data_IF_471339642588
#
_entry.id   IF_471339642588
#
_cell.length_a   1.000
_cell.length_b   1.000
_cell.length_c   1.000
_cell.angle_alpha   90.00
_cell.angle_beta   90.00
_cell.angle_gamma   90.00
#
_symmetry.space_group_name_H-M   'P 1'
#
loop_
_entity.id
_entity.type
_entity.pdbx_description
1 polymer ?
#
# COMPACT_ATOMS: atom_id res chain seq x y z
N UNK A 1 6.30 -39.77 11.40
CA UNK A 1 5.24 -40.49 10.11
C UNK A 1 3.71 -39.91 10.85
N UNK A 2 3.35 -38.77 10.49
CA UNK A 2 2.65 -38.14 9.39
C UNK A 2 2.57 -37.04 8.76
N UNK A 3 2.86 -36.71 8.17
CA UNK A 3 2.68 -34.79 7.15
C UNK A 3 1.72 -34.40 6.71
N UNK A 4 1.06 -33.98 7.19
CA UNK A 4 -0.60 -32.99 7.22
C UNK A 4 -0.31 -31.50 6.11
N UNK A 5 0.27 -31.96 5.02
CA UNK A 5 0.05 -31.13 3.46
C UNK A 5 -1.27 -30.13 3.33
N UNK A 6 -1.59 -29.13 4.07
CA UNK A 6 -2.83 -28.70 3.75
C UNK A 6 -2.81 -27.98 2.68
N UNK A 7 -3.55 -28.37 1.24
CA UNK A 7 -3.31 -27.86 0.11
C UNK A 7 -4.74 -26.78 -0.13
N UNK A 8 -4.71 -25.81 0.22
CA UNK A 8 -5.76 -25.01 0.16
C UNK A 8 -5.71 -24.57 -1.24
N UNK A 9 -7.04 -25.34 -2.20
CA UNK A 9 -7.28 -25.40 -3.44
C UNK A 9 -7.65 -23.64 -3.85
N UNK A 10 -7.53 -23.03 -4.70
CA UNK A 10 -7.71 -21.69 -5.74
C UNK A 10 -9.02 -22.43 -6.19
N UNK A 11 -9.57 -21.38 -5.95
CA UNK A 11 -11.14 -21.09 -6.71
C UNK A 11 -11.59 -20.44 -7.69
N UNK A 12 -11.41 -20.55 -8.76
CA UNK A 12 -11.80 -19.47 -10.40
C UNK A 12 -13.26 -20.10 -10.24
N UNK A 13 -14.06 -18.80 -10.12
CA UNK A 13 -15.52 -18.51 -10.77
C UNK A 13 -15.64 -17.63 -11.95
N UNK A 14 -15.94 -18.16 -13.23
CA UNK A 14 -16.53 -17.30 -14.01
C UNK A 14 -17.57 -17.72 -14.29
N UNK A 15 -18.55 -16.99 -14.25
CA UNK A 15 -20.14 -17.07 -15.30
C UNK A 15 -20.62 -16.15 -15.51
N UNK A 16 -20.70 -16.05 -17.01
CA UNK A 16 -21.60 -15.58 -18.45
C UNK A 16 -22.92 -14.51 -17.67
N UNK A 17 -22.39 -13.98 -19.05
CA UNK A 17 -23.47 -12.91 -19.80
C UNK A 17 -25.44 -13.65 -19.77
N UNK A 18 -26.46 -12.59 -19.21
CA UNK A 18 -27.73 -12.99 -19.97
C UNK A 18 -28.16 -11.35 -20.05
N UNK A 19 -28.49 -11.04 -21.41
CA UNK A 19 -29.38 -10.20 -22.00
C UNK A 19 -30.35 -9.22 -21.30
N UNK A 20 -29.82 -8.08 -22.06
CA UNK A 20 -30.77 -6.51 -22.53
C UNK A 20 -32.31 -6.56 -21.82
N UNK A 21 -32.82 -5.59 -21.50
CA UNK A 21 -34.00 -5.16 -21.44
C UNK A 21 -33.82 -3.11 -21.44
N UNK A 22 -35.02 -2.80 -22.24
CA UNK A 22 -34.47 -1.58 -23.05
C UNK A 22 -35.53 -0.41 -22.48
N UNK A 23 -34.55 0.85 -22.61
CA UNK A 23 -34.81 2.63 -22.56
C UNK A 23 -36.28 2.99 -21.61
N UNK A 24 -35.26 4.31 -20.87
CA UNK A 24 -36.26 5.32 -21.81
C UNK A 24 -35.29 6.65 -20.62
N UNK A 25 -35.15 7.24 -21.72
CA UNK A 25 -34.10 8.30 -22.01
C UNK A 25 -34.25 9.69 -21.02
N UNK A 26 -33.67 10.57 -20.45
CA UNK A 26 -33.54 11.39 -20.23
C UNK A 26 -31.91 12.11 -21.08
N UNK A 27 -32.13 13.03 -21.76
CA UNK A 27 -31.09 13.59 -22.58
C UNK A 27 -30.39 14.63 -21.83
N UNK A 28 -28.98 14.38 -21.52
CA UNK A 28 -28.71 15.55 -21.05
C UNK A 28 -26.91 15.37 -22.03
N UNK A 29 -27.17 16.35 -23.07
CA UNK A 29 -25.80 16.41 -23.83
C UNK A 29 -24.72 17.29 -22.34
N UNK A 30 -23.89 16.54 -22.31
CA UNK A 30 -22.40 17.42 -22.72
C UNK A 30 -21.42 16.20 -21.98
N UNK A 31 -20.44 16.13 -22.71
CA UNK A 31 -19.51 15.52 -22.53
C UNK A 31 -19.01 15.15 -21.19
N UNK A 32 -19.40 14.02 -20.58
CA UNK A 32 -18.85 13.46 -19.65
C UNK A 32 -17.12 12.63 -19.73
N UNK A 33 -16.26 13.23 -19.67
CA UNK A 33 -15.31 12.44 -20.59
C UNK A 33 -14.85 12.41 -18.35
N UNK A 34 -14.92 11.19 -18.39
CA UNK A 34 -14.60 10.61 -16.98
C UNK A 34 -13.12 10.48 -16.84
N UNK A 35 -12.44 11.68 -16.43
CA UNK A 35 -11.50 12.05 -16.43
C UNK A 35 -10.86 10.87 -15.26
N UNK A 36 -10.01 9.88 -15.96
CA UNK A 36 -8.97 8.71 -14.82
C UNK A 36 -8.29 9.89 -14.21
N UNK A 37 -8.70 10.55 -12.85
CA UNK A 37 -7.59 10.84 -12.24
C UNK A 37 -6.54 10.29 -11.94
N UNK A 38 -5.29 10.59 -13.03
CA UNK A 38 -3.96 10.42 -12.63
C UNK A 38 -3.91 11.10 -10.71
N UNK A 39 -4.19 9.81 -10.21
CA UNK A 39 -4.26 10.35 -8.61
C UNK A 39 -3.56 11.33 -8.14
N UNK A 40 -3.81 12.26 -8.13
CA UNK A 40 -2.55 13.55 -7.14
C UNK A 40 -1.97 12.89 -5.90
N UNK A 41 -1.15 12.40 -6.19
CA UNK A 41 -0.48 11.53 -5.29
C UNK A 41 0.08 12.81 -4.64
N UNK A 42 -0.14 13.04 -3.02
CA UNK A 42 0.25 14.11 -2.97
C UNK A 42 -0.14 14.14 -1.19
N UNK A 43 0.78 14.15 -0.57
CA UNK A 43 0.28 13.85 1.51
C UNK A 43 -0.61 14.81 1.71
N UNK A 44 -1.87 14.41 2.23
CA UNK A 44 -2.89 15.34 2.47
C UNK A 44 -2.63 15.84 3.98
N UNK A 45 -2.02 15.52 4.81
CA UNK A 45 -1.26 15.90 6.39
C UNK A 45 -1.20 17.55 6.48
N UNK A 46 -1.90 18.24 6.53
CA UNK A 46 -1.33 19.55 6.66
C UNK A 46 -0.74 20.13 7.93
N UNK A 47 -1.62 19.83 9.15
CA UNK A 47 -0.80 20.27 10.28
C UNK A 47 0.84 19.94 10.42
N UNK A 48 1.17 20.88 10.98
CA UNK A 48 2.55 21.13 11.41
C UNK A 48 3.25 19.66 12.57
N UNK A 49 2.22 19.81 13.48
CA UNK A 49 2.58 18.60 14.20
C UNK A 49 2.15 17.55 13.96
N UNK A 50 1.64 16.57 12.90
CA UNK A 50 1.56 15.69 12.21
C UNK A 50 2.63 15.69 11.02
N UNK A 51 3.01 16.44 10.60
CA UNK A 51 4.24 16.81 9.91
C UNK A 51 5.60 16.54 10.65
N UNK A 52 6.35 16.83 11.83
CA UNK A 52 6.93 16.26 12.18
C UNK A 52 7.02 15.21 13.13
N UNK A 53 5.86 14.45 13.39
CA UNK A 53 5.54 13.26 13.61
C UNK A 53 6.21 12.27 12.78
N UNK A 54 5.46 12.82 11.37
CA UNK A 54 6.25 11.86 10.37
C UNK A 54 7.37 12.04 10.11
N UNK A 55 7.89 12.73 9.86
CA UNK A 55 9.08 13.41 9.85
C UNK A 55 10.05 12.88 10.94
N UNK A 56 10.12 12.24 12.14
CA UNK A 56 10.60 11.27 13.32
C UNK A 56 10.18 10.12 12.90
N UNK A 57 8.94 9.32 12.44
CA UNK A 57 8.95 8.00 12.75
C UNK A 57 9.72 7.72 11.43
N UNK A 58 9.17 8.24 10.08
CA UNK A 58 9.97 8.06 8.86
C UNK A 58 11.63 7.77 9.46
N UNK A 59 12.60 9.00 10.08
CA UNK A 59 13.64 8.97 10.04
C UNK A 59 14.21 7.47 10.83
N UNK A 60 13.15 7.08 12.11
CA UNK A 60 13.82 6.17 12.84
C UNK A 60 13.78 4.88 12.28
N UNK A 61 12.56 4.80 10.91
CA UNK A 61 12.69 3.33 10.32
C UNK A 61 14.23 3.26 9.24
N UNK A 62 14.12 4.61 8.57
CA UNK A 62 15.33 4.95 7.64
C UNK A 62 16.54 4.15 8.21
N UNK A 63 16.66 4.20 9.93
CA UNK A 63 18.24 4.23 10.15
C UNK A 63 17.87 2.21 10.71
N UNK A 64 16.59 1.91 10.22
CA UNK A 64 16.24 0.17 11.06
C UNK A 64 16.48 -0.41 9.74
N UNK A 65 16.13 0.01 8.68
CA UNK A 65 16.38 -0.90 6.96
C UNK A 65 17.56 -1.42 7.11
N UNK A 66 17.44 -2.93 7.32
CA UNK A 66 18.54 -4.27 6.74
C UNK A 66 18.42 -4.58 5.20
N UNK A 67 18.09 -4.12 4.37
CA UNK A 67 17.60 -4.35 2.85
C UNK A 67 16.36 -3.50 2.28
N UNK A 68 16.92 -2.94 1.41
CA UNK A 68 15.80 -2.43 0.27
C UNK A 68 15.72 -3.24 -1.14
N UNK A 69 14.64 -3.46 -1.43
CA UNK A 69 14.20 -3.82 -3.01
C UNK A 69 13.55 -3.35 -3.43
N UNK A 70 13.73 -3.37 -4.65
CA UNK A 70 12.88 -2.31 -6.02
C UNK A 70 12.40 -3.66 -6.43
N UNK A 71 10.52 -3.01 -6.39
CA UNK A 71 9.39 -3.92 -7.09
C UNK A 71 9.17 -3.25 -8.34
N UNK A 72 8.31 -4.24 -8.73
CA UNK A 72 7.78 -2.95 -10.02
C UNK A 72 6.81 -2.19 -9.75
N UNK A 73 6.11 -2.00 -8.62
CA UNK A 73 4.95 -1.03 -8.26
C UNK A 73 5.49 -0.14 -7.41
N UNK A 74 6.36 -0.35 -6.32
CA UNK A 74 6.95 0.15 -5.54
C UNK A 74 8.27 -0.07 -5.22
N UNK A 75 8.21 -0.50 -3.89
CA UNK A 75 9.58 -0.86 -2.74
C UNK A 75 8.88 -1.80 -1.65
N UNK A 76 10.58 -3.17 -1.17
CA UNK A 76 10.04 -3.34 0.17
C UNK A 76 11.44 -3.21 0.41
N UNK A 77 10.83 -3.13 2.28
CA UNK A 77 11.90 -2.58 3.07
C UNK A 77 12.16 -3.81 4.24
N UNK A 78 13.36 -4.66 4.55
CA UNK A 78 13.66 -5.50 5.17
C UNK A 78 13.78 -4.84 6.98
N UNK A 79 13.27 -5.35 7.98
CA UNK A 79 13.44 -4.57 9.59
C UNK A 79 13.74 -6.07 10.25
N UNK A 80 14.37 -6.18 11.13
CA UNK A 80 14.49 -6.72 12.32
C UNK A 80 12.97 -7.34 12.64
N UNK A 81 12.69 -8.05 12.93
CA UNK A 81 11.46 -9.05 13.72
C UNK A 81 11.30 -8.87 14.87
N UNK A 82 11.68 -8.02 15.73
CA UNK A 82 11.14 -7.57 17.46
C UNK A 82 9.98 -6.91 17.37
N UNK A 83 9.79 -7.26 18.70
CA UNK A 83 7.92 -6.41 18.71
C UNK A 83 7.85 -5.18 18.61
N UNK A 84 9.26 -4.48 19.11
CA UNK A 84 9.19 -2.68 18.72
C UNK A 84 9.26 -2.43 17.82
N UNK A 85 10.40 -2.75 16.71
CA UNK A 85 9.77 -3.12 14.95
C UNK A 85 8.22 -3.18 14.73
N UNK A 86 8.27 -4.02 14.72
CA UNK A 86 6.64 -4.68 14.39
C UNK A 86 5.30 -2.98 15.21
N UNK A 87 5.55 -2.86 16.23
CA UNK A 87 4.73 -1.45 16.90
C UNK A 87 5.16 -0.31 15.80
N UNK A 88 6.32 0.22 15.30
CA UNK A 88 6.83 1.11 14.73
C UNK A 88 6.73 1.37 13.04
N UNK A 89 6.54 0.20 12.47
CA UNK A 89 5.62 -0.38 11.46
C UNK A 89 4.87 -0.29 11.37
N UNK A 90 3.68 -0.68 12.19
CA UNK A 90 1.87 -0.29 12.20
C UNK A 90 1.86 1.13 12.50
N UNK A 91 2.40 1.91 13.28
CA UNK A 91 2.26 3.26 13.44
C UNK A 91 2.26 3.44 12.29
N UNK A 92 3.79 4.26 11.51
CA UNK A 92 3.66 4.19 10.46
C UNK A 92 3.00 3.79 9.48
N UNK A 93 2.27 2.90 9.10
CA UNK A 93 0.87 2.48 8.30
C UNK A 93 -0.03 3.17 8.59
N UNK A 94 -0.51 3.10 10.19
CA UNK A 94 -1.29 4.03 10.57
C UNK A 94 -1.40 4.98 9.86
N UNK A 95 -0.68 5.99 10.19
CA UNK A 95 -0.12 7.11 9.93
C UNK A 95 -0.12 7.35 8.97
N UNK A 96 0.35 7.03 7.64
CA UNK A 96 0.14 7.15 6.09
C UNK A 96 -0.74 6.88 5.73
N UNK A 97 -2.12 6.20 6.21
CA UNK A 97 -3.01 5.83 5.72
C UNK A 97 -4.04 7.05 5.74
N UNK A 98 -3.88 8.07 6.90
CA UNK A 98 -4.56 9.26 7.37
C UNK A 98 -4.25 9.95 5.78
N UNK A 99 -3.30 10.51 5.35
CA UNK A 99 -2.97 11.25 4.16
C UNK A 99 -2.45 10.64 2.70
N UNK A 100 -2.42 9.30 2.69
CA UNK A 100 -1.98 8.76 1.50
C UNK A 100 -2.37 7.25 1.25
N UNK A 101 -3.91 7.77 0.76
CA UNK A 101 -4.91 6.71 0.14
C UNK A 101 -4.65 6.02 -0.74
N UNK A 102 -3.56 6.36 -1.91
CA UNK A 102 -3.24 5.50 -2.71
C UNK A 102 -1.95 4.51 -3.09
N UNK A 103 -1.31 4.61 -1.32
CA UNK A 103 -0.73 3.25 -0.62
C UNK A 103 -1.42 2.53 -0.88
N UNK A 104 -0.40 1.03 -1.29
CA UNK A 104 -1.01 -0.37 -0.31
C UNK A 104 0.19 -0.79 0.28
N UNK A 105 -0.69 -1.34 1.29
CA UNK A 105 0.60 -1.86 2.46
C UNK A 105 0.59 -3.19 2.74
N UNK A 106 1.74 -4.24 2.13
CA UNK A 106 1.37 -5.19 2.56
C UNK A 106 2.84 -5.72 3.81
N UNK A 107 2.59 -6.27 4.97
CA UNK A 107 3.82 -6.58 5.99
C UNK A 107 3.76 -8.41 6.06
N UNK A 108 4.90 -8.81 6.16
CA UNK A 108 5.35 -10.28 6.13
C UNK A 108 5.94 -10.45 7.61
N UNK A 109 5.52 -11.24 8.64
CA UNK A 109 6.59 -11.27 9.95
C UNK A 109 6.72 -12.48 10.08
N UNK A 110 7.96 -13.46 10.03
CA UNK A 110 8.20 -14.25 10.60
C UNK A 110 8.20 -14.82 11.58
N UNK A 111 7.61 -15.96 12.07
CA UNK A 111 7.42 -16.24 13.29
C UNK A 111 8.83 -16.68 14.41
N UNK A 112 9.97 -16.75 13.66
CA UNK A 112 11.26 -16.84 14.28
C UNK A 112 11.76 -15.69 14.92
N UNK A 113 11.13 -14.22 14.38
CA UNK A 113 11.55 -13.03 15.27
C UNK A 113 12.75 -12.64 14.41
N UNK A 114 12.82 -13.24 13.45
CA UNK A 114 14.44 -12.56 13.06
C UNK A 114 13.86 -10.97 12.21
N UNK A 115 13.17 -11.34 11.12
CA UNK A 115 12.76 -10.30 9.92
C UNK A 115 11.18 -10.09 9.53
N UNK A 116 10.79 -8.77 9.88
CA UNK A 116 9.70 -8.27 8.86
C UNK A 116 10.28 -7.66 7.80
N UNK A 117 9.16 -8.17 6.78
CA UNK A 117 9.30 -7.00 5.43
C UNK A 117 7.94 -6.11 5.21
N UNK A 118 8.10 -4.74 4.97
CA UNK A 118 7.11 -4.49 4.67
C UNK A 118 7.35 -3.64 3.23
N UNK A 119 6.22 -4.30 2.43
CA UNK A 119 6.08 -3.36 1.00
C UNK A 119 5.31 -2.28 0.66
N UNK A 120 5.57 -1.26 0.08
CA UNK A 120 5.17 0.22 -0.07
C UNK A 120 4.74 0.03 -1.35
N UNK A 121 3.55 0.12 -1.78
CA UNK A 121 3.12 -0.04 -3.62
C UNK A 121 2.08 0.61 -3.72
N UNK A 122 1.91 1.04 -5.35
CA UNK A 122 0.62 1.81 -5.32
C UNK A 122 0.89 1.77 -7.12
N UNK A 123 -0.43 2.71 -7.30
CA UNK A 123 -0.74 3.24 -8.62
C UNK A 123 1.03 3.49 -9.88
N UNK A 124 0.93 3.83 -11.12
CA UNK A 124 2.03 4.73 -11.33
C UNK A 124 2.84 5.85 -11.04
N UNK A 125 3.87 6.46 -10.55
CA UNK A 125 4.11 7.54 -10.24
C UNK A 125 4.90 7.16 -8.61
N UNK A 126 4.02 6.38 -7.79
CA UNK A 126 4.07 5.68 -6.11
C UNK A 126 5.69 5.67 -5.87
N UNK A 127 6.76 5.02 -7.14
CA UNK A 127 8.18 4.94 -6.43
C UNK A 127 8.84 6.10 -6.63
N UNK A 128 8.26 7.31 -7.09
CA UNK A 128 8.97 8.44 -7.49
C UNK A 128 8.79 9.09 -6.04
N UNK A 129 6.92 8.93 -5.42
CA UNK A 129 6.62 9.52 -4.70
C UNK A 129 7.11 9.23 -3.24
N UNK A 130 7.97 7.27 -3.52
CA UNK A 130 8.28 6.97 -1.84
C UNK A 130 9.61 7.75 -1.78
N UNK A 131 10.53 7.99 -3.46
CA UNK A 131 11.95 8.70 -3.39
C UNK A 131 12.29 10.01 -2.65
N UNK A 132 11.19 11.12 -3.01
CA UNK A 132 10.94 11.83 -2.79
C UNK A 132 10.32 12.47 -1.54
N UNK A 133 9.61 11.76 -1.01
CA UNK A 133 8.48 12.25 0.37
C UNK A 133 9.11 11.23 1.23
N UNK A 134 9.75 10.06 1.12
CA UNK A 134 9.81 9.25 2.25
C UNK A 134 11.19 9.17 2.10
N UNK A 135 11.85 9.35 1.14
CA UNK A 135 13.39 9.54 1.07
C UNK A 135 14.20 8.08 1.23
N UNK A 136 13.80 6.99 1.11
CA UNK A 136 14.12 5.74 1.55
C UNK A 136 14.90 5.16 0.11
#
# INVERSE_FOLDING_TARGET
>A
MFSMLAICSYSQNQSKSTAMKKQNGSVCSDDCTAKNKSDQMSCKLTSPELQKRKETVIASLKQQILEKKELQNGYAFKFKGTDEILDELTEFIKTERECCDFFTFAMSIGGDKKEAWLELTGANGVKEFITAELGF
#
